data_IF_664472187089
#
_entry.id   IF_664472187089
#
_cell.length_a   1.000
_cell.length_b   1.000
_cell.length_c   1.000
_cell.angle_alpha   90.00
_cell.angle_beta   90.00
_cell.angle_gamma   90.00
#
_symmetry.space_group_name_H-M   'P 1'
#
loop_
_entity.id
_entity.type
_entity.pdbx_description
1 polymer ?
#
# COMPACT_ATOMS: atom_id res chain seq x y z
N UNK A 1 -3.85 9.12 1.63
CA UNK A 1 -2.56 9.71 1.06
C UNK A 1 -1.66 9.82 1.96
N UNK A 2 -2.31 9.68 3.37
CA UNK A 2 -0.54 9.48 4.33
C UNK A 2 0.37 8.61 4.17
N UNK A 3 0.46 7.73 3.24
CA UNK A 3 1.43 6.78 3.46
C UNK A 3 2.98 7.79 3.05
N UNK A 4 2.66 8.23 2.36
CA UNK A 4 3.98 9.19 1.85
C UNK A 4 4.04 10.44 3.56
N UNK A 5 3.28 10.77 4.12
CA UNK A 5 3.81 11.54 5.04
C UNK A 5 4.27 9.96 6.10
N UNK A 6 3.86 9.10 6.24
CA UNK A 6 4.55 8.20 7.21
C UNK A 6 5.55 7.94 6.56
N UNK A 7 6.05 7.33 5.42
CA UNK A 7 7.16 7.42 4.82
C UNK A 7 8.21 8.54 5.37
N UNK A 8 7.98 9.99 5.10
CA UNK A 8 8.91 11.05 5.67
C UNK A 8 8.95 11.26 7.02
N UNK A 9 8.29 10.37 7.88
CA UNK A 9 8.82 10.03 9.41
C UNK A 9 9.38 8.47 9.48
N UNK A 10 9.65 8.15 8.17
CA UNK A 10 10.33 7.09 8.43
C UNK A 10 9.65 5.86 9.28
N UNK A 11 8.73 5.58 9.47
CA UNK A 11 7.56 4.84 10.10
C UNK A 11 7.24 3.77 9.16
N UNK A 12 7.39 3.16 9.04
CA UNK A 12 7.46 1.82 7.87
C UNK A 12 6.21 1.12 8.50
N UNK A 13 5.56 1.02 9.54
CA UNK A 13 4.42 0.80 10.24
C UNK A 13 3.09 0.77 9.59
N UNK A 14 3.17 2.62 9.68
CA UNK A 14 2.24 3.35 9.37
C UNK A 14 2.32 3.56 7.48
N UNK A 15 3.19 3.36 7.43
CA UNK A 15 3.29 3.62 5.99
C UNK A 15 2.32 2.00 5.06
N UNK A 16 2.72 1.15 5.64
CA UNK A 16 2.49 -0.21 5.00
C UNK A 16 0.58 -0.82 5.32
N UNK A 17 0.47 0.20 7.05
CA UNK A 17 -1.11 0.16 7.53
C UNK A 17 -2.06 1.18 6.70
N UNK A 18 -1.14 2.41 6.48
CA UNK A 18 -2.39 3.38 5.18
C UNK A 18 -2.29 2.52 3.84
N UNK A 19 -1.30 2.02 3.11
CA UNK A 19 -1.36 1.51 2.63
C UNK A 19 -2.77 0.07 2.48
N UNK A 20 -2.98 -0.82 3.63
CA UNK A 20 -4.41 -1.25 3.56
C UNK A 20 -5.50 -0.85 3.30
N UNK A 21 -5.51 0.44 4.16
CA UNK A 21 -6.41 1.75 4.12
C UNK A 21 -6.71 1.95 2.60
N UNK A 22 -5.55 2.24 2.09
CA UNK A 22 -6.06 2.23 0.31
C UNK A 22 -6.61 1.02 -0.25
N UNK A 23 -6.35 -0.10 -0.21
CA UNK A 23 -6.55 -1.48 -0.49
C UNK A 23 -7.95 -1.28 -0.25
N UNK A 24 -8.45 -1.28 1.10
CA UNK A 24 -9.79 -1.73 1.48
C UNK A 24 -10.86 -0.89 0.58
N UNK A 25 -10.43 0.71 0.48
CA UNK A 25 -11.00 1.31 -0.44
C UNK A 25 -11.46 1.06 -1.64
N UNK A 26 -10.40 0.50 -2.38
CA UNK A 26 -10.22 0.18 -3.89
C UNK A 26 -11.35 -1.36 -3.82
N UNK A 27 -11.10 -2.08 -3.08
CA UNK A 27 -11.76 -3.19 -2.88
C UNK A 27 -13.64 -2.65 -2.81
N UNK A 28 -13.66 -1.93 -1.72
CA UNK A 28 -15.31 -1.09 -1.59
C UNK A 28 -15.19 -0.34 -3.27
N UNK A 29 -14.66 0.09 -3.84
CA UNK A 29 -14.96 0.97 -5.18
C UNK A 29 -15.33 -0.61 -6.13
N UNK A 30 -14.56 -1.46 -6.28
CA UNK A 30 -14.53 -2.47 -7.39
C UNK A 30 -15.86 -3.17 -7.34
N UNK A 31 -16.74 -3.58 -5.92
CA UNK A 31 -17.88 -4.17 -5.63
C UNK A 31 -19.17 -2.95 -5.95
N UNK A 32 -18.85 -1.65 -6.26
CA UNK A 32 -19.83 -0.53 -6.22
C UNK A 32 -20.00 -0.91 -8.04
N UNK A 33 -19.12 -1.07 -8.93
CA UNK A 33 -19.22 -0.21 -9.51
C UNK A 33 -19.25 -1.90 -10.88
N UNK A 34 -19.77 -1.57 -12.39
CA UNK A 34 -19.23 -2.43 -13.45
C UNK A 34 -18.32 -2.23 -13.73
N UNK A 35 -17.28 -2.92 -13.89
CA UNK A 35 -16.19 -2.87 -14.72
C UNK A 35 -16.12 -3.28 -16.08
N UNK A 36 -17.10 -3.32 -16.43
CA UNK A 36 -16.95 -3.52 -18.20
C UNK A 36 -17.52 -2.48 -18.99
N UNK A 37 -18.02 -1.13 -17.73
CA UNK A 37 -18.19 0.41 -18.21
C UNK A 37 -17.50 1.15 -17.28
N UNK A 38 -16.52 0.55 -16.54
CA UNK A 38 -15.77 1.45 -15.57
C UNK A 38 -14.30 1.22 -15.70
N UNK A 39 -13.27 1.93 -16.00
CA UNK A 39 -11.83 1.85 -16.10
C UNK A 39 -11.46 2.05 -14.64
N UNK A 40 -10.69 1.72 -13.81
CA UNK A 40 -10.16 1.68 -12.51
C UNK A 40 -8.49 1.53 -12.39
N UNK A 41 -8.24 2.75 -12.54
CA UNK A 41 -6.65 2.94 -12.15
C UNK A 41 -6.34 3.29 -11.02
N UNK A 42 -5.28 2.68 -10.41
CA UNK A 42 -4.48 2.99 -9.18
C UNK A 42 -2.75 2.97 -9.35
N UNK A 43 -2.20 3.90 -8.82
CA UNK A 43 -0.91 4.53 -9.23
C UNK A 43 -0.26 5.25 -7.98
N UNK A 44 0.87 4.96 -7.52
CA UNK A 44 1.77 6.80 -7.07
C UNK A 44 2.40 7.55 -7.94
N UNK A 45 1.81 8.52 -7.11
CA UNK A 45 2.76 9.76 -7.64
C UNK A 45 4.36 9.51 -7.66
N UNK A 46 4.69 9.08 -6.85
CA UNK A 46 6.29 8.84 -6.73
C UNK A 46 6.39 7.78 -5.28
N UNK A 47 7.45 7.21 -5.62
CA UNK A 47 8.17 6.73 -4.22
C UNK A 47 8.62 7.18 -3.21
N UNK A 48 9.53 6.54 -2.53
CA UNK A 48 10.35 6.62 -0.89
C UNK A 48 11.49 5.44 -1.33
N UNK A 49 12.43 5.91 -0.28
CA UNK A 49 13.52 4.79 -0.18
C UNK A 49 13.56 3.82 0.22
N UNK A 50 12.17 3.59 0.71
CA UNK A 50 11.97 2.29 1.51
C UNK A 50 12.32 0.93 0.89
N UNK A 51 13.73 -0.06 1.54
CA UNK A 51 13.91 -0.88 1.33
C UNK A 51 13.55 -2.44 1.80
N UNK A 52 13.52 -3.19 1.66
CA UNK A 52 12.60 -4.49 2.19
C UNK A 52 13.92 -5.62 2.18
N UNK A 53 14.61 -5.94 2.99
CA UNK A 53 15.95 -6.88 2.83
C UNK A 53 15.88 -7.84 4.07
N UNK A 54 16.72 -8.44 3.71
CA UNK A 54 17.74 -9.34 4.61
C UNK A 54 18.12 -11.39 3.91
N UNK A 55 18.74 -11.24 4.25
CA UNK A 55 19.52 -12.92 3.76
C UNK A 55 19.19 -13.81 4.26
N UNK A 56 18.26 -14.07 5.20
CA UNK A 56 17.77 -15.22 5.92
C UNK A 56 16.76 -14.88 6.09
N UNK A 57 16.06 -14.23 6.10
CA UNK A 57 14.23 -13.73 6.65
C UNK A 57 13.26 -15.02 6.18
N UNK A 58 13.10 -15.55 6.80
CA UNK A 58 12.12 -16.94 6.23
C UNK A 58 11.05 -16.63 6.16
N UNK A 59 10.16 -17.32 5.25
CA UNK A 59 8.79 -17.15 4.58
C UNK A 59 7.97 -17.09 6.00
N UNK A 60 7.23 -15.68 6.03
CA UNK A 60 6.11 -16.27 7.11
C UNK A 60 6.51 -14.85 8.25
N UNK A 61 8.03 -14.48 8.36
CA UNK A 61 8.39 -13.76 9.11
C UNK A 61 7.66 -12.63 8.70
N UNK A 62 6.70 -11.98 9.82
CA UNK A 62 6.16 -10.82 10.16
C UNK A 62 7.38 -9.20 9.39
N UNK A 63 6.69 -8.43 8.95
CA UNK A 63 7.27 -7.32 8.42
C UNK A 63 6.83 -6.11 9.83
N UNK A 64 6.42 -6.29 10.68
CA UNK A 64 5.91 -5.60 11.81
C UNK A 64 6.56 -6.34 13.05
#
# INVERSE_FOLDING_TARGET
GRIDHAHHYNNAYRALDETLALEEAVRAVMNEVDLTETLLVVTADHSHVLTLGGLATHRGNPIF
#
